data_IF_340003159537
#
_entry.id   IF_340003159537
#
_cell.length_a   1.000
_cell.length_b   1.000
_cell.length_c   1.000
_cell.angle_alpha   90.00
_cell.angle_beta   90.00
_cell.angle_gamma   90.00
#
_symmetry.space_group_name_H-M   'P 1'
#
loop_
_entity.id
_entity.type
_entity.pdbx_description
1 polymer ?
#
# COMPACT_ATOMS: atom_id res chain seq x y z
N UNK A 1 -18.58 -6.40 -5.64
CA UNK A 1 -17.68 -6.03 -6.38
C UNK A 1 -17.49 -4.32 -5.85
N UNK A 2 -16.89 -3.66 -5.33
CA UNK A 2 -17.20 -2.30 -5.01
C UNK A 2 -17.15 -1.25 -6.16
N UNK A 3 -18.28 -0.39 -5.87
CA UNK A 3 -18.10 0.41 -7.00
C UNK A 3 -17.95 2.01 -6.27
N UNK A 4 -16.60 2.55 -7.20
CA UNK A 4 -16.43 3.83 -6.47
C UNK A 4 -16.49 5.32 -7.90
N UNK A 5 -16.03 6.12 -7.17
CA UNK A 5 -15.74 7.24 -8.31
C UNK A 5 -14.37 7.55 -8.30
N UNK A 6 -13.74 6.66 -7.81
CA UNK A 6 -11.77 7.00 -8.04
C UNK A 6 -11.71 6.72 -9.40
N UNK A 7 -10.17 7.09 -9.79
CA UNK A 7 -9.66 6.97 -11.24
C UNK A 7 -9.54 5.10 -11.41
N UNK A 8 -9.56 4.57 -10.71
CA UNK A 8 -9.52 2.96 -10.60
C UNK A 8 -10.69 2.37 -10.38
N UNK A 9 -10.81 0.88 -11.03
CA UNK A 9 -11.88 0.21 -10.75
C UNK A 9 -11.00 -1.11 -10.19
N UNK A 10 -11.99 -1.46 -9.33
CA UNK A 10 -11.46 -3.16 -8.91
C UNK A 10 -11.60 -4.45 -9.96
N UNK A 11 -10.97 -5.15 -10.51
CA UNK A 11 -10.59 -6.12 -11.67
C UNK A 11 -10.83 -7.42 -10.59
N UNK A 12 -10.07 -7.73 -10.29
CA UNK A 12 -9.54 -8.90 -9.27
C UNK A 12 -9.41 -9.08 -7.78
N UNK A 13 -9.95 -9.91 -7.07
CA UNK A 13 -9.54 -9.78 -5.53
C UNK A 13 -9.05 -11.17 -4.60
N UNK A 14 -8.04 -11.04 -4.63
CA UNK A 14 -7.23 -12.70 -4.39
C UNK A 14 -7.44 -12.07 -2.53
N UNK A 15 -8.19 -12.60 -1.72
CA UNK A 15 -8.22 -12.40 -0.25
C UNK A 15 -6.61 -12.77 0.13
N UNK A 16 -5.97 -11.65 0.99
CA UNK A 16 -5.24 -12.64 1.34
C UNK A 16 -3.89 -12.16 1.11
N UNK A 17 -3.93 -11.84 -0.47
CA UNK A 17 -2.60 -11.61 -1.69
C UNK A 17 -2.91 -10.95 -2.06
N UNK A 18 -3.68 -10.37 -2.81
CA UNK A 18 -3.41 -9.02 -3.68
C UNK A 18 -5.28 -8.33 -4.07
N UNK A 19 -5.41 -7.42 -4.49
CA UNK A 19 -6.27 -6.70 -5.57
C UNK A 19 -5.64 -5.74 -6.25
N UNK A 20 -6.09 -6.55 -7.69
CA UNK A 20 -5.75 -5.82 -8.82
C UNK A 20 -6.94 -4.73 -9.28
N UNK A 21 -6.22 -3.54 -9.88
CA UNK A 21 -7.13 -2.37 -10.18
C UNK A 21 -7.19 -1.72 -12.08
N UNK A 22 -7.76 -1.90 -12.76
CA UNK A 22 -7.82 -1.26 -13.80
C UNK A 22 -8.07 0.01 -14.00
N UNK A 23 -7.85 1.22 -15.09
CA UNK A 23 -7.89 2.36 -14.88
C UNK A 23 -9.40 2.70 -15.19
N UNK A 24 -10.09 3.52 -14.87
CA UNK A 24 -11.63 3.85 -15.44
C UNK A 24 -11.21 4.73 -16.14
N UNK A 25 -11.54 4.42 -17.28
CA UNK A 25 -11.51 5.54 -18.80
C UNK A 25 -12.44 6.74 -19.10
N UNK A 26 -13.75 6.41 -17.84
CA UNK A 26 -14.55 7.90 -17.97
C UNK A 26 -14.12 8.48 -16.70
N UNK A 27 -13.35 8.00 -16.07
CA UNK A 27 -12.80 9.12 -14.80
C UNK A 27 -13.34 10.59 -15.28
N UNK A 28 -14.09 11.57 -14.08
CA UNK A 28 -14.07 13.10 -15.05
C UNK A 28 -13.37 13.81 -15.06
N UNK A 29 -11.62 13.47 -13.92
CA UNK A 29 -10.50 13.79 -14.12
C UNK A 29 -9.74 13.87 -15.59
N UNK A 30 -9.98 12.78 -16.05
CA UNK A 30 -9.60 12.19 -17.40
C UNK A 30 -9.20 10.77 -16.92
N UNK A 31 -8.96 9.65 -17.83
CA UNK A 31 -8.49 8.56 -17.43
C UNK A 31 -6.62 8.43 -17.43
N UNK A 32 -6.70 7.78 -16.33
CA UNK A 32 -5.44 7.54 -15.35
C UNK A 32 -3.86 6.91 -16.59
N UNK A 33 -2.68 7.44 -16.48
CA UNK A 33 -1.85 6.96 -17.09
C UNK A 33 -1.68 5.81 -16.98
N UNK A 34 -1.55 5.22 -15.56
CA UNK A 34 -1.26 3.78 -15.49
C UNK A 34 -1.89 2.66 -15.33
N UNK A 35 -1.56 1.65 -16.33
CA UNK A 35 -2.04 0.58 -16.88
C UNK A 35 -2.86 0.05 -15.98
N UNK A 36 -2.60 -0.13 -15.07
CA UNK A 36 -2.91 -0.97 -13.95
C UNK A 36 -2.29 -1.22 -12.26
N UNK A 37 -2.81 -0.85 -11.18
CA UNK A 37 -2.86 -0.94 -10.45
C UNK A 37 -2.65 -2.36 -9.07
N UNK A 38 -1.34 -3.23 -8.61
CA UNK A 38 -1.80 -4.67 -8.23
C UNK A 38 -0.91 -3.57 -6.45
N UNK A 39 -2.18 -4.30 -5.79
CA UNK A 39 -2.13 -3.52 -4.50
C UNK A 39 -2.09 -5.14 -3.63
N UNK A 40 -0.66 -5.28 -3.04
CA UNK A 40 -0.56 -6.67 -2.41
C UNK A 40 -0.71 -6.73 -1.11
N UNK A 41 -1.66 -7.64 -0.26
CA UNK A 41 -1.80 -7.67 0.89
C UNK A 41 -0.48 -8.38 1.81
N UNK A 42 0.17 -8.05 2.71
CA UNK A 42 1.11 -8.61 3.75
C UNK A 42 0.55 -8.43 5.03
N UNK A 43 0.12 -10.10 5.05
CA UNK A 43 -0.01 -10.66 6.43
C UNK A 43 0.75 -11.14 7.36
N UNK A 44 2.32 -10.90 6.80
CA UNK A 44 2.94 -11.24 7.77
C UNK A 44 3.67 -9.60 8.20
N UNK A 45 2.86 -8.56 7.94
CA UNK A 45 3.72 -7.97 8.15
C UNK A 45 4.71 -7.15 6.95
N UNK A 46 5.54 -6.14 7.76
CA UNK A 46 6.58 -5.49 6.92
C UNK A 46 7.91 -6.52 5.94
N UNK A 47 7.78 -7.48 6.41
CA UNK A 47 9.04 -8.53 6.61
C UNK A 47 9.21 -8.64 4.79
N UNK A 48 8.13 -8.97 4.12
CA UNK A 48 7.85 -9.68 3.30
C UNK A 48 8.19 -8.00 2.30
N UNK A 49 7.87 -6.99 2.74
CA UNK A 49 7.92 -5.42 1.76
C UNK A 49 9.09 -5.40 1.26
N UNK A 50 10.46 -5.43 2.39
CA UNK A 50 11.96 -5.40 1.42
C UNK A 50 12.18 -6.58 1.10
N UNK A 51 12.11 -7.89 0.79
CA UNK A 51 11.74 -8.59 -0.05
C UNK A 51 11.57 -8.75 -1.07
N UNK A 52 10.18 -8.01 -1.28
CA UNK A 52 9.68 -8.10 -2.36
C UNK A 52 10.14 -6.46 -3.06
N UNK A 53 11.05 -5.70 -2.23
CA UNK A 53 11.34 -4.39 -2.98
C UNK A 53 13.05 -4.58 -3.57
N UNK A 54 13.64 -5.51 -2.49
CA UNK A 54 14.83 -6.13 -3.16
C UNK A 54 15.02 -7.11 -4.53
N UNK A 55 13.81 -7.87 -4.74
CA UNK A 55 13.20 -8.36 -6.24
C UNK A 55 12.49 -7.68 -7.05
N UNK A 56 12.36 -6.24 -7.19
CA UNK A 56 11.83 -5.18 -7.85
C UNK A 56 10.57 -5.90 -8.41
N UNK A 57 10.03 -6.23 -7.88
CA UNK A 57 8.81 -6.70 -7.31
C UNK A 57 7.34 -5.74 -7.45
N UNK A 58 7.91 -4.87 -6.58
CA UNK A 58 7.53 -3.53 -5.71
C UNK A 58 7.69 -2.09 -6.48
N UNK A 59 6.68 -1.40 -7.06
CA UNK A 59 6.77 0.19 -7.40
C UNK A 59 7.15 1.31 -6.08
N UNK A 60 5.89 0.92 -4.83
CA UNK A 60 5.67 1.77 -4.24
C UNK A 60 5.13 0.93 -2.68
N UNK A 61 6.32 1.61 -1.86
CA UNK A 61 5.49 1.13 -0.32
C UNK A 61 5.87 1.63 0.73
N UNK A 62 5.20 1.66 1.77
CA UNK A 62 5.28 2.61 2.84
C UNK A 62 5.42 1.67 3.96
N UNK A 63 6.61 2.27 4.79
CA UNK A 63 7.13 1.37 5.88
C UNK A 63 7.00 2.54 7.47
N UNK A 64 6.59 1.62 8.51
CA UNK A 64 6.59 2.50 9.59
C UNK A 64 7.83 1.91 10.46
N UNK A 65 8.79 1.03 9.90
CA UNK A 65 9.68 0.28 10.74
C UNK A 65 11.15 0.82 10.38
N UNK A 66 11.82 1.09 11.68
CA UNK A 66 12.83 1.87 11.12
C UNK A 66 14.10 1.03 10.58
N UNK A 67 14.08 -0.54 11.04
CA UNK A 67 15.15 -1.28 10.32
C UNK A 67 15.13 -1.46 8.79
N UNK A 68 13.38 -1.58 8.25
CA UNK A 68 13.61 -1.38 7.04
C UNK A 68 14.18 0.04 6.29
N UNK A 69 14.17 0.81 6.88
CA UNK A 69 14.79 2.03 6.31
C UNK A 69 16.07 1.80 6.06
N UNK A 70 17.01 1.40 6.99
CA UNK A 70 18.55 1.01 6.24
C UNK A 70 18.54 0.18 4.99
N UNK A 71 17.62 -0.76 5.41
CA UNK A 71 17.99 -1.95 4.29
C UNK A 71 17.34 -0.88 2.90
N UNK A 72 16.72 -0.23 2.68
CA UNK A 72 15.92 -0.17 1.18
C UNK A 72 16.61 1.16 1.23
N UNK A 73 17.25 1.86 1.35
CA UNK A 73 18.52 3.00 1.94
C UNK A 73 19.53 2.63 1.02
N UNK A 74 20.05 1.23 1.23
CA UNK A 74 20.78 0.14 0.04
C UNK A 74 20.40 0.04 -0.72
N UNK A 75 19.21 0.19 -1.41
CA UNK A 75 18.69 -0.09 -2.61
C UNK A 75 18.90 0.89 -3.59
N UNK A 76 19.69 1.26 -5.16
CA UNK A 76 20.03 1.84 -6.06
C UNK A 76 18.66 2.50 -6.00
N UNK A 77 17.99 1.18 -6.60
CA UNK A 77 16.34 1.30 -7.50
C UNK A 77 15.06 2.40 -6.80
N UNK A 78 15.72 1.95 -5.32
CA UNK A 78 14.53 2.60 -4.49
C UNK A 78 14.78 4.42 -4.37
N UNK A 79 13.60 4.97 -3.57
CA UNK A 79 14.27 6.41 -3.05
C UNK A 79 12.94 6.47 -2.13
N UNK A 80 14.16 6.58 -0.82
CA UNK A 80 13.00 7.03 0.36
C UNK A 80 12.63 8.12 0.39
N UNK A 81 11.52 8.51 1.05
CA UNK A 81 11.06 9.98 1.46
C UNK A 81 10.20 9.64 2.61
N UNK A 82 10.69 10.26 3.64
CA UNK A 82 10.27 10.94 4.90
C UNK A 82 8.82 11.27 5.14
N UNK A 83 7.58 11.02 5.60
CA UNK A 83 6.36 11.76 5.23
C UNK A 83 6.30 11.81 6.91
N UNK A 84 5.50 13.23 7.31
CA UNK A 84 5.63 13.32 8.96
C UNK A 84 3.95 13.13 8.64
N UNK A 85 3.27 12.27 9.54
CA UNK A 85 2.00 11.57 9.70
C UNK A 85 1.77 12.51 11.01
N UNK A 86 0.57 13.03 11.31
CA UNK A 86 -0.13 13.30 12.23
C UNK A 86 -0.42 12.31 12.72
N UNK A 87 0.08 11.43 13.78
CA UNK A 87 -0.07 9.99 14.16
C UNK A 87 -0.68 10.26 15.44
N UNK A 88 -1.80 9.71 16.39
CA UNK A 88 -2.47 9.99 17.13
C UNK A 88 -2.69 8.26 18.27
N UNK A 89 -1.46 7.35 19.38
CA UNK A 89 -1.66 6.43 19.69
C UNK A 89 -2.80 6.70 20.60
N UNK A 90 -4.10 6.10 20.94
CA UNK A 90 -5.00 5.94 22.18
C UNK A 90 -4.84 4.78 22.77
N UNK A 91 -5.55 4.95 24.44
CA UNK A 91 -5.45 3.42 24.67
C UNK A 91 -7.17 3.44 24.68
N UNK A 92 -7.94 2.50 24.57
CA UNK A 92 -9.31 2.76 24.97
C UNK A 92 -9.51 1.44 26.25
N UNK A 93 -10.13 2.34 26.96
CA UNK A 93 -10.61 1.67 28.37
C UNK A 93 -11.68 1.35 28.39
N UNK A 94 -12.22 -0.01 28.29
CA UNK A 94 -13.24 -0.78 28.53
C UNK A 94 -13.94 -0.32 29.60
N UNK A 95 -15.22 0.18 30.00
CA UNK A 95 -15.40 0.29 31.51
C UNK A 95 -17.37 -0.22 31.28
N UNK A 96 -17.72 -1.01 30.53
CA UNK A 96 -18.64 -1.40 30.60
C UNK A 96 -18.75 -3.14 30.89
N UNK A 97 -17.76 -3.68 31.64
CA UNK A 97 -17.41 -5.27 32.19
C UNK A 97 -16.72 -4.53 33.05
N UNK A 98 -17.75 -4.96 34.46
CA UNK A 98 -17.08 -4.96 35.63
C UNK A 98 -16.54 -6.33 36.28
#
# INVERSE_FOLDING_TARGET
KPVGSGPFKVDTVAFGDYASLLPFDDYFLGKPKIDQVVAFASADGDVNMVKNAAANRIDFAITKVTSDVKALEEMPHMKLTPMDIPYTRMMWINTYDK
#
